data_IF_331415969030
#
_entry.id   IF_331415969030
#
_cell.length_a   1.000
_cell.length_b   1.000
_cell.length_c   1.000
_cell.angle_alpha   90.00
_cell.angle_beta   90.00
_cell.angle_gamma   90.00
#
_symmetry.space_group_name_H-M   'P 1'
#
loop_
_entity.id
_entity.type
_entity.pdbx_description
1 polymer ?
#
# COMPACT_ATOMS: atom_id res chain seq x y z
N UNK A 1 85.57 -34.19 -32.84
CA UNK A 1 85.06 -34.29 -34.23
C UNK A 1 83.61 -35.11 -33.62
N UNK A 2 82.23 -34.49 -34.21
CA UNK A 2 81.16 -34.28 -34.38
C UNK A 2 80.25 -35.97 -34.19
N UNK A 3 79.42 -36.15 -33.72
CA UNK A 3 78.15 -35.95 -33.94
C UNK A 3 77.42 -37.63 -33.69
N UNK A 4 76.22 -37.42 -33.12
CA UNK A 4 74.91 -37.10 -32.84
C UNK A 4 74.01 -38.07 -33.73
N UNK A 5 73.10 -38.85 -33.17
CA UNK A 5 71.19 -39.06 -33.57
C UNK A 5 71.12 -39.98 -32.59
N UNK A 6 70.39 -39.61 -31.69
CA UNK A 6 68.51 -40.15 -31.66
C UNK A 6 68.20 -41.09 -31.49
N UNK A 7 67.66 -41.76 -30.81
CA UNK A 7 66.41 -41.61 -30.35
C UNK A 7 65.64 -41.84 -28.94
N UNK A 8 65.86 -40.63 -28.52
CA UNK A 8 64.86 -40.23 -27.40
C UNK A 8 63.46 -40.31 -27.33
N UNK A 9 63.26 -41.91 -26.92
CA UNK A 9 61.61 -41.77 -26.24
C UNK A 9 61.20 -41.03 -25.72
N UNK A 10 60.87 -39.90 -25.77
CA UNK A 10 59.88 -38.42 -25.69
C UNK A 10 59.21 -39.50 -25.01
N UNK A 11 59.42 -39.65 -23.36
CA UNK A 11 58.06 -39.85 -22.68
C UNK A 11 57.52 -38.41 -22.28
N UNK A 12 56.42 -38.03 -22.87
CA UNK A 12 56.10 -36.99 -22.28
C UNK A 12 54.76 -37.18 -21.14
N UNK A 13 55.12 -37.72 -19.86
CA UNK A 13 54.67 -37.03 -18.63
C UNK A 13 54.00 -36.06 -18.84
N UNK A 14 52.66 -35.93 -19.11
CA UNK A 14 51.68 -34.93 -19.62
C UNK A 14 51.35 -34.80 -17.88
N UNK A 15 51.79 -34.41 -16.81
CA UNK A 15 51.55 -34.09 -15.69
C UNK A 15 50.68 -33.00 -16.16
N UNK A 16 49.00 -33.95 -16.66
CA UNK A 16 47.85 -33.18 -16.49
C UNK A 16 48.01 -32.82 -14.70
N UNK A 17 47.76 -31.61 -13.87
CA UNK A 17 47.11 -31.07 -13.12
C UNK A 17 45.84 -31.63 -13.19
N UNK A 18 45.42 -32.94 -12.71
CA UNK A 18 43.80 -33.11 -12.65
C UNK A 18 43.58 -32.54 -11.44
N UNK A 19 43.07 -31.35 -11.75
CA UNK A 19 42.84 -30.48 -10.96
C UNK A 19 41.58 -31.55 -9.57
N UNK A 20 41.98 -31.40 -8.34
CA UNK A 20 41.29 -32.23 -7.58
C UNK A 20 39.76 -31.49 -7.48
N UNK A 21 39.15 -31.22 -7.99
CA UNK A 21 37.81 -30.27 -7.50
C UNK A 21 37.44 -30.47 -6.20
N UNK A 22 37.52 -31.69 -5.77
CA UNK A 22 36.76 -32.02 -4.00
C UNK A 22 37.47 -31.00 -3.24
N UNK A 23 39.41 -30.94 -3.54
CA UNK A 23 39.95 -30.49 -2.91
C UNK A 23 39.65 -29.02 -3.33
N UNK A 24 39.42 -28.27 -4.22
CA UNK A 24 39.14 -26.94 -4.50
C UNK A 24 37.90 -26.64 -4.31
N UNK A 25 37.09 -27.43 -4.34
CA UNK A 25 35.89 -26.77 -3.81
C UNK A 25 35.70 -26.65 -2.33
N UNK A 26 36.75 -27.66 -1.46
CA UNK A 26 36.51 -27.42 0.09
C UNK A 26 37.18 -26.42 0.20
N UNK A 27 38.32 -25.82 -0.66
CA UNK A 27 39.47 -24.96 -0.38
C UNK A 27 38.45 -23.41 -0.13
N UNK A 28 37.94 -23.84 -1.70
CA UNK A 28 36.43 -22.08 -2.04
C UNK A 28 35.52 -21.97 -1.14
N UNK A 29 35.23 -23.48 -0.16
CA UNK A 29 34.26 -23.53 0.69
C UNK A 29 34.34 -22.40 2.72
N UNK A 30 35.64 -22.95 2.54
CA UNK A 30 36.58 -22.65 3.70
C UNK A 30 36.72 -21.02 3.47
N UNK A 31 36.77 -20.39 2.46
CA UNK A 31 37.29 -18.82 1.70
C UNK A 31 35.47 -18.26 1.77
N UNK A 32 34.49 -18.93 2.08
CA UNK A 32 33.22 -18.44 1.73
C UNK A 32 32.66 -18.67 0.26
N UNK A 33 33.52 -19.05 -0.58
CA UNK A 33 32.85 -18.52 -1.71
C UNK A 33 32.08 -19.93 -2.37
N UNK A 34 30.96 -20.21 -1.81
CA UNK A 34 30.03 -21.03 -2.06
C UNK A 34 29.54 -21.51 -3.29
N UNK A 35 29.85 -20.59 -4.09
CA UNK A 35 29.51 -20.46 -5.71
C UNK A 35 30.87 -21.13 -6.50
N UNK A 36 31.77 -20.47 -5.81
CA UNK A 36 32.64 -21.24 -6.75
C UNK A 36 32.93 -23.16 -6.21
N UNK A 37 33.10 -22.56 -4.99
CA UNK A 37 32.46 -24.17 -4.03
C UNK A 37 31.91 -25.27 -4.73
N UNK A 38 31.02 -25.03 -4.79
CA UNK A 38 29.79 -25.51 -5.73
C UNK A 38 29.78 -25.68 -6.96
N UNK A 39 30.34 -25.00 -8.00
CA UNK A 39 30.81 -25.32 -9.44
C UNK A 39 32.20 -26.37 -9.04
N UNK A 40 33.23 -26.51 -8.11
CA UNK A 40 33.51 -27.64 -8.04
C UNK A 40 33.61 -28.95 -7.68
N UNK A 41 32.35 -28.73 -6.68
CA UNK A 41 32.21 -30.53 -6.19
C UNK A 41 31.18 -31.01 -7.32
N UNK A 42 30.37 -29.93 -8.07
CA UNK A 42 29.66 -30.72 -9.30
C UNK A 42 31.03 -31.55 -10.20
N UNK A 43 31.78 -31.10 -10.80
CA UNK A 43 32.95 -31.38 -11.44
C UNK A 43 33.61 -32.71 -10.78
N UNK A 44 33.43 -33.10 -9.61
CA UNK A 44 33.75 -34.62 -9.03
C UNK A 44 32.93 -35.64 -9.50
N UNK A 45 33.78 -36.40 -10.37
CA UNK A 45 32.95 -37.87 -10.90
C UNK A 45 32.72 -38.46 -10.20
N UNK A 46 31.96 -39.18 -10.09
CA UNK A 46 31.24 -40.71 -9.75
C UNK A 46 32.04 -41.50 -9.46
N UNK A 47 33.19 -41.83 -10.17
CA UNK A 47 34.37 -42.71 -10.22
C UNK A 47 35.46 -42.59 -8.80
N UNK A 48 35.68 -40.94 -8.59
CA UNK A 48 36.17 -40.42 -7.59
C UNK A 48 35.81 -40.93 -6.47
N UNK A 49 36.75 -41.18 -5.28
CA UNK A 49 36.31 -41.53 -4.18
C UNK A 49 35.61 -40.91 -3.32
N UNK A 50 35.78 -39.15 -3.15
CA UNK A 50 35.07 -38.21 -2.73
C UNK A 50 33.58 -37.73 -3.73
N UNK A 51 33.48 -38.58 -4.08
CA UNK A 51 32.24 -38.30 -5.11
C UNK A 51 31.25 -38.29 -3.94
N UNK A 52 30.62 -38.71 -3.22
CA UNK A 52 29.73 -38.65 -2.59
C UNK A 52 29.99 -37.88 -0.93
N UNK A 53 30.89 -37.53 -1.13
CA UNK A 53 31.65 -36.08 0.08
C UNK A 53 30.92 -34.90 -0.32
N UNK A 54 31.33 -35.53 -2.11
CA UNK A 54 31.01 -33.83 -2.77
C UNK A 54 29.60 -33.71 -2.97
N UNK A 55 28.60 -34.77 -2.92
CA UNK A 55 27.53 -34.77 -3.40
C UNK A 55 26.61 -34.05 -1.93
N UNK A 56 26.88 -34.80 -0.55
CA UNK A 56 26.86 -34.05 0.79
C UNK A 56 27.09 -32.71 0.96
N UNK A 57 28.11 -32.09 0.14
CA UNK A 57 28.34 -31.20 0.74
C UNK A 57 27.41 -30.14 -0.34
N UNK A 58 26.97 -30.55 -1.56
CA UNK A 58 26.17 -29.83 -2.28
C UNK A 58 24.67 -29.46 -1.53
N UNK A 59 24.01 -30.63 -0.88
CA UNK A 59 22.84 -30.59 -0.06
C UNK A 59 23.10 -30.24 0.97
N UNK A 60 24.37 -29.91 1.44
CA UNK A 60 24.35 -29.48 2.23
C UNK A 60 24.25 -27.66 2.35
N UNK A 61 24.75 -27.24 1.55
CA UNK A 61 24.77 -25.83 0.63
C UNK A 61 23.60 -25.37 0.29
N UNK A 62 22.47 -26.25 -0.37
CA UNK A 62 20.96 -26.06 -0.74
C UNK A 62 20.29 -25.68 0.13
N UNK A 63 20.63 -26.68 1.12
CA UNK A 63 19.61 -26.70 2.15
C UNK A 63 20.10 -25.47 3.67
N UNK A 64 21.23 -24.49 3.52
CA UNK A 64 21.59 -23.63 4.24
C UNK A 64 21.37 -22.52 3.56
N UNK A 65 21.78 -22.50 1.95
CA UNK A 65 20.92 -21.37 0.98
C UNK A 65 19.27 -21.40 1.26
N UNK A 66 18.35 -22.05 1.09
CA UNK A 66 17.20 -22.42 1.08
C UNK A 66 16.90 -21.81 2.93
N UNK A 67 17.07 -21.88 3.61
CA UNK A 67 16.89 -21.53 5.03
C UNK A 67 17.22 -19.78 4.85
N UNK A 68 18.36 -19.45 4.63
CA UNK A 68 18.91 -18.35 4.32
C UNK A 68 17.52 -17.72 3.52
N UNK A 69 17.11 -17.98 2.50
CA UNK A 69 16.33 -17.61 1.38
C UNK A 69 14.92 -17.52 2.52
N UNK A 70 14.04 -18.39 3.28
CA UNK A 70 13.34 -18.45 4.05
C UNK A 70 12.86 -17.66 5.35
N UNK A 71 14.33 -17.04 5.74
CA UNK A 71 14.76 -16.06 7.06
C UNK A 71 14.22 -14.90 6.08
N UNK A 72 15.31 -14.30 4.89
CA UNK A 72 14.86 -13.45 4.40
C UNK A 72 13.42 -12.97 4.26
N UNK A 73 13.07 -13.79 3.51
CA UNK A 73 11.32 -13.67 3.57
C UNK A 73 10.67 -12.83 4.62
N UNK A 74 10.73 -13.92 5.16
CA UNK A 74 10.52 -14.03 6.87
C UNK A 74 10.19 -12.62 7.34
N UNK A 75 11.81 -11.79 7.21
CA UNK A 75 11.97 -10.83 7.60
C UNK A 75 11.49 -9.51 7.15
N UNK A 76 11.40 -9.72 5.74
CA UNK A 76 10.55 -8.83 4.49
C UNK A 76 8.86 -8.60 4.98
N UNK A 77 8.65 -10.04 5.34
CA UNK A 77 6.92 -10.39 5.69
C UNK A 77 6.81 -9.18 7.07
N UNK A 78 7.83 -9.51 7.82
CA UNK A 78 7.50 -9.17 9.60
C UNK A 78 7.84 -7.74 8.92
N UNK A 79 8.65 -6.78 8.19
CA UNK A 79 8.65 -5.24 8.55
C UNK A 79 7.57 -4.85 7.47
N UNK A 80 7.46 -5.40 6.41
CA UNK A 80 5.86 -5.30 6.02
C UNK A 80 4.92 -4.90 6.85
N UNK A 81 4.24 -6.33 7.77
CA UNK A 81 3.64 -6.26 8.73
C UNK A 81 3.65 -5.14 9.80
N UNK A 82 5.14 -4.09 9.92
CA UNK A 82 4.96 -3.61 11.23
C UNK A 82 4.57 -2.50 10.37
N UNK A 83 5.17 -1.96 8.77
CA UNK A 83 4.62 -0.84 8.56
C UNK A 83 2.80 -0.54 8.79
N UNK A 84 2.11 -2.11 8.20
CA UNK A 84 0.59 -2.05 8.56
C UNK A 84 -0.01 -1.43 9.94
N UNK A 85 1.57 -1.84 10.76
CA UNK A 85 0.48 -1.45 12.27
C UNK A 85 1.09 -0.31 12.94
N UNK A 86 1.90 0.10 12.39
CA UNK A 86 2.34 1.67 12.57
C UNK A 86 0.98 2.82 12.01
N UNK A 87 0.86 2.21 10.39
CA UNK A 87 -0.10 2.94 9.63
C UNK A 87 -1.57 2.87 10.59
N UNK A 88 -2.25 1.92 11.13
CA UNK A 88 -3.13 1.34 11.90
C UNK A 88 -3.19 2.38 13.37
N UNK A 89 -1.63 2.38 13.49
CA UNK A 89 -1.97 3.15 15.10
C UNK A 89 -2.07 4.36 14.41
N UNK A 90 -1.01 5.22 13.35
CA UNK A 90 -1.40 6.48 12.87
C UNK A 90 -2.97 6.90 12.48
N UNK A 91 -4.01 5.89 12.51
CA UNK A 91 -5.41 6.12 12.20
C UNK A 91 -5.98 6.21 13.53
N UNK A 92 -6.16 5.32 14.45
CA UNK A 92 -6.31 5.57 15.63
C UNK A 92 -5.89 6.92 16.25
N UNK A 93 -5.00 7.15 16.37
CA UNK A 93 -4.44 8.92 16.88
C UNK A 93 -5.01 9.60 16.10
N UNK A 94 -5.19 9.95 14.63
CA UNK A 94 -6.37 10.68 13.74
C UNK A 94 -7.55 10.70 14.16
N UNK A 95 -7.83 9.92 14.61
CA UNK A 95 -9.36 9.44 14.67
C UNK A 95 -9.77 9.90 16.25
N UNK A 96 -8.78 9.58 17.19
CA UNK A 96 -9.06 10.29 18.82
C UNK A 96 -9.03 12.13 18.45
N UNK A 97 -7.82 12.68 17.50
CA UNK A 97 -8.21 14.07 17.04
C UNK A 97 -9.55 14.35 16.59
N UNK A 98 -9.68 13.44 16.05
CA UNK A 98 -11.04 14.11 14.92
C UNK A 98 -11.92 13.84 15.49
N UNK A 99 -12.02 13.28 16.49
CA UNK A 99 -13.62 13.09 17.86
C UNK A 99 -14.02 14.60 18.26
N UNK A 100 -12.80 15.25 18.74
CA UNK A 100 -12.92 16.31 19.75
C UNK A 100 -13.09 17.33 18.47
N UNK A 101 -12.78 17.80 16.88
CA UNK A 101 -12.74 18.80 16.30
C UNK A 101 -13.97 18.93 15.77
N UNK A 102 -14.48 20.19 16.04
CA UNK A 102 -15.66 21.00 15.99
C UNK A 102 -15.60 21.91 14.08
N UNK A 103 -14.70 22.21 13.83
CA UNK A 103 -14.36 23.36 12.41
C UNK A 103 -13.17 22.94 12.06
N UNK A 104 -12.90 23.44 10.84
CA UNK A 104 -12.37 23.16 9.52
C UNK A 104 -11.60 24.92 8.94
N UNK A 105 -10.55 24.82 9.26
CA UNK A 105 -10.20 26.73 8.47
C UNK A 105 -9.99 26.32 6.72
N UNK A 106 -10.07 25.20 6.36
CA UNK A 106 -9.55 25.43 4.78
C UNK A 106 -10.61 24.32 4.40
N UNK A 107 -10.60 24.29 2.82
CA UNK A 107 -10.88 22.80 2.40
C UNK A 107 -10.49 21.66 2.35
N UNK A 108 -8.62 22.18 2.48
CA UNK A 108 -7.92 20.63 2.37
C UNK A 108 -7.50 20.14 3.35
N UNK A 109 -7.90 21.20 4.62
CA UNK A 109 -8.16 20.25 5.97
C UNK A 109 -9.60 19.44 6.12
N UNK A 110 -10.51 19.61 5.58
CA UNK A 110 -11.74 19.02 5.62
C UNK A 110 -11.36 18.02 5.09
N UNK A 111 -10.55 17.77 3.00
CA UNK A 111 -10.80 16.75 2.23
C UNK A 111 -9.35 15.85 3.33
N UNK A 112 -8.44 16.35 3.71
CA UNK A 112 -8.15 14.93 4.47
C UNK A 112 -8.22 14.06 5.55
N UNK A 113 -9.14 15.15 6.49
CA UNK A 113 -10.01 14.50 7.72
C UNK A 113 -10.95 13.27 7.28
N UNK A 114 -11.27 13.78 5.66
CA UNK A 114 -12.88 13.02 5.05
C UNK A 114 -12.26 11.70 4.23
N UNK A 115 -10.95 12.04 3.93
CA UNK A 115 -9.93 11.27 3.22
C UNK A 115 -9.66 9.84 4.33
N UNK A 116 -9.20 10.39 5.12
CA UNK A 116 -8.63 9.56 6.59
C UNK A 116 -10.33 8.76 6.79
N UNK A 117 -11.24 9.07 6.80
CA UNK A 117 -12.37 8.51 7.55
C UNK A 117 -12.96 7.28 6.18
N UNK A 118 -12.78 8.36 4.63
CA UNK A 118 -12.90 7.11 3.49
C UNK A 118 -12.45 6.04 3.33
N UNK A 119 -11.15 6.06 3.73
CA UNK A 119 -10.41 5.08 3.70
C UNK A 119 -10.00 3.93 4.25
N UNK A 120 -10.75 4.29 5.92
CA UNK A 120 -10.87 3.38 6.99
C UNK A 120 -10.93 1.62 6.28
N UNK A 121 -11.15 1.81 5.02
CA UNK A 121 -12.24 0.26 5.39
C UNK A 121 -11.09 -0.12 4.24
N UNK A 122 -10.49 0.02 3.46
CA UNK A 122 -9.20 -0.35 2.76
C UNK A 122 -7.94 -0.52 3.44
N UNK A 123 -7.53 0.50 4.83
CA UNK A 123 -6.84 0.34 5.43
C UNK A 123 -6.92 -1.01 5.99
N UNK A 124 -7.70 -1.20 6.86
CA UNK A 124 -8.00 -2.44 7.46
C UNK A 124 -7.95 -3.64 6.59
N UNK A 125 -8.44 -3.74 5.30
CA UNK A 125 -8.81 -4.79 4.19
C UNK A 125 -6.92 -4.88 4.36
N UNK A 126 -6.13 -4.43 3.83
CA UNK A 126 -4.61 -4.11 3.47
C UNK A 126 -4.15 -5.08 4.73
N UNK A 127 -4.42 -4.88 6.20
CA UNK A 127 -4.08 -4.91 7.03
C UNK A 127 -3.95 -6.29 7.85
N UNK A 128 -5.59 -6.68 7.56
CA UNK A 128 -6.15 -8.33 7.50
C UNK A 128 -5.16 -9.70 7.01
N UNK A 129 -4.39 -9.18 5.66
CA UNK A 129 -3.16 -9.68 5.24
C UNK A 129 -2.24 -9.91 5.71
N UNK A 130 -2.08 -9.59 7.06
CA UNK A 130 -1.43 -9.78 8.10
C UNK A 130 -1.63 -9.63 9.12
N UNK A 131 -2.98 -10.69 9.21
CA UNK A 131 -3.29 -10.78 10.74
C UNK A 131 -2.58 -11.40 12.04
N UNK A 132 -1.79 -12.46 11.49
CA UNK A 132 -1.04 -13.12 12.49
C UNK A 132 0.48 -12.49 13.02
N UNK A 133 0.77 -10.98 12.73
CA UNK A 133 1.49 -10.29 13.36
C UNK A 133 0.98 -9.74 14.39
N UNK A 134 1.66 -9.84 15.74
CA UNK A 134 0.92 -9.60 16.91
C UNK A 134 0.83 -7.78 16.94
N UNK A 135 -0.19 -7.31 17.25
CA UNK A 135 -0.84 -6.56 17.35
C UNK A 135 -2.01 -5.56 16.58
N UNK A 136 -1.90 -6.10 15.13
CA UNK A 136 -2.62 -5.64 14.06
C UNK A 136 -3.85 -5.89 14.29
N UNK A 137 -4.00 -7.45 15.07
CA UNK A 137 -5.56 -7.32 15.76
C UNK A 137 -6.26 -6.78 16.52
N UNK A 138 -5.60 -5.93 17.12
CA UNK A 138 -5.54 -4.97 18.24
C UNK A 138 -6.26 -3.64 17.74
N UNK A 139 -5.45 -3.31 17.24
CA UNK A 139 -5.59 -1.80 15.88
C UNK A 139 -7.09 -2.17 15.38
N UNK A 140 -7.02 -3.04 14.41
CA UNK A 140 -8.32 -3.15 14.03
C UNK A 140 -9.30 -3.35 14.71
N UNK A 141 -9.47 -3.85 15.34
CA UNK A 141 -10.46 -4.26 16.70
C UNK A 141 -10.96 -2.95 17.11
N UNK A 142 -9.85 -2.54 17.71
CA UNK A 142 -10.06 -0.39 18.31
C UNK A 142 -10.73 0.32 16.99
N UNK A 143 -10.23 0.21 15.64
CA UNK A 143 -10.76 1.04 14.59
C UNK A 143 -12.23 0.64 14.37
N UNK A 144 -12.50 -0.52 14.43
CA UNK A 144 -13.70 -1.01 14.01
C UNK A 144 -15.10 -0.93 15.03
N UNK A 145 -14.45 -0.71 16.52
CA UNK A 145 -15.28 -0.12 17.98
C UNK A 145 -15.35 1.29 17.78
N UNK A 146 -14.85 1.75 17.27
CA UNK A 146 -14.67 3.65 17.40
C UNK A 146 -15.27 4.41 16.13
N UNK A 147 -14.54 4.12 15.26
CA UNK A 147 -14.64 4.85 13.82
C UNK A 147 -16.27 5.02 13.88
N UNK A 148 -17.18 4.08 13.68
CA UNK A 148 -18.17 3.80 12.99
C UNK A 148 -19.39 5.09 13.87
N UNK A 149 -18.95 5.39 15.31
CA UNK A 149 -19.56 6.55 16.32
C UNK A 149 -18.96 7.68 16.12
N UNK A 150 -17.76 7.94 15.42
CA UNK A 150 -16.77 8.99 14.66
C UNK A 150 -17.08 9.40 13.94
N UNK A 151 -17.26 8.74 12.89
CA UNK A 151 -18.33 9.13 11.34
C UNK A 151 -19.42 9.53 11.35
N UNK A 152 -20.52 8.81 12.43
CA UNK A 152 -21.64 9.14 12.25
C UNK A 152 -21.64 10.82 12.93
N UNK A 153 -21.72 11.13 13.66
CA UNK A 153 -20.51 12.14 14.83
C UNK A 153 -20.30 13.54 13.95
N UNK A 154 -19.17 12.76 12.46
CA UNK A 154 -18.52 13.82 12.53
C UNK A 154 -19.15 14.01 11.07
N UNK A 155 -19.39 13.71 10.00
CA UNK A 155 -20.30 13.34 8.41
C UNK A 155 -20.86 14.84 8.87
N UNK A 156 -22.15 14.61 9.85
CA UNK A 156 -22.61 15.88 9.20
C UNK A 156 -21.97 17.46 9.44
N UNK A 157 -21.00 17.61 10.27
CA UNK A 157 -20.20 18.80 10.83
C UNK A 157 -19.45 18.61 9.11
N UNK A 158 -18.82 18.03 8.70
CA UNK A 158 -17.81 18.04 7.44
C UNK A 158 -18.74 18.37 6.42
N UNK A 159 -20.36 17.47 6.18
CA UNK A 159 -20.89 18.22 5.89
C UNK A 159 -21.24 19.55 5.28
N UNK A 160 -21.71 20.40 6.44
CA UNK A 160 -22.06 22.00 6.70
C UNK A 160 -21.01 22.73 6.88
N UNK A 161 -19.39 22.39 7.10
CA UNK A 161 -18.23 23.10 6.93
C UNK A 161 -17.78 23.06 5.61
N UNK A 162 -18.17 21.57 4.97
CA UNK A 162 -17.61 22.47 3.32
C UNK A 162 -18.66 22.86 2.75
N UNK A 163 -20.00 23.31 2.57
CA UNK A 163 -21.11 23.65 2.41
C UNK A 163 -20.31 25.65 2.60
N UNK A 164 -19.88 26.27 3.95
CA UNK A 164 -19.55 26.88 4.46
C UNK A 164 -17.97 27.55 3.45
N UNK A 165 -17.11 26.63 3.80
CA UNK A 165 -15.45 26.72 3.18
C UNK A 165 -16.42 27.08 1.38
N UNK A 166 -16.83 26.19 0.98
CA UNK A 166 -17.18 26.25 -0.19
C UNK A 166 -18.09 27.80 -1.13
N UNK A 167 -18.99 27.90 -0.28
CA UNK A 167 -19.21 29.50 -0.32
C UNK A 167 -18.50 30.32 -0.65
N UNK A 168 -17.58 30.31 0.50
CA UNK A 168 -16.36 31.19 0.74
C UNK A 168 -15.27 31.12 -0.76
N UNK A 169 -15.93 30.09 -1.30
CA UNK A 169 -14.89 29.78 -2.72
C UNK A 169 -15.56 30.18 -3.77
N UNK A 170 -16.30 30.58 -3.91
CA UNK A 170 -17.61 30.58 -4.86
C UNK A 170 -18.24 31.81 -4.63
N UNK A 171 -17.82 32.94 -3.52
CA UNK A 171 -18.48 34.31 -3.57
C UNK A 171 -18.15 35.49 -4.84
N UNK A 172 -16.88 35.20 -5.99
CA UNK A 172 -16.68 35.30 -6.71
C UNK A 172 -17.75 35.47 -7.90
N UNK A 173 -18.53 34.34 -8.19
CA UNK A 173 -18.65 33.66 -8.62
C UNK A 173 -20.11 33.56 -9.00
N UNK A 174 -20.82 34.88 -7.73
CA UNK A 174 -22.25 34.81 -7.36
C UNK A 174 -23.10 33.44 -7.33
N UNK A 175 -22.10 32.87 -6.53
CA UNK A 175 -22.98 31.27 -6.05
C UNK A 175 -22.85 31.32 -4.49
N UNK A 176 -23.93 31.16 -4.24
CA UNK A 176 -24.46 31.40 -2.35
C UNK A 176 -24.35 29.87 -2.61
N UNK A 177 -24.15 29.20 -1.52
CA UNK A 177 -23.92 27.52 -0.93
C UNK A 177 -24.96 27.46 0.34
N UNK A 178 -25.89 26.63 0.28
CA UNK A 178 -26.62 26.20 1.79
C UNK A 178 -26.41 24.72 2.01
N UNK A 179 -26.09 24.47 3.10
CA UNK A 179 -26.51 22.82 3.52
C UNK A 179 -27.58 22.75 4.45
N UNK A 180 -28.64 21.92 3.90
CA UNK A 180 -29.97 21.83 4.85
C UNK A 180 -30.37 20.18 5.23
N UNK A 181 -31.40 19.85 4.96
CA UNK A 181 -32.29 18.86 5.66
C UNK A 181 -31.69 18.23 7.14
N UNK A 182 -32.20 17.53 7.82
CA UNK A 182 -31.12 16.52 8.78
C UNK A 182 -29.97 15.42 8.47
N UNK A 183 -28.99 16.22 9.56
CA UNK A 183 -27.55 15.77 9.71
C UNK A 183 -27.05 16.35 8.22
N UNK A 184 -27.65 17.51 7.82
CA UNK A 184 -26.87 18.36 6.69
C UNK A 184 -25.92 17.57 4.94
N UNK A 185 -27.63 16.72 4.90
CA UNK A 185 -27.59 15.72 4.20
C UNK A 185 -27.88 16.39 2.57
N UNK A 186 -28.07 17.47 2.44
CA UNK A 186 -28.49 17.95 0.98
C UNK A 186 -27.72 19.39 0.97
N UNK A 187 -27.06 19.58 -0.14
CA UNK A 187 -26.27 20.51 -0.69
C UNK A 187 -26.78 21.77 -1.62
N UNK A 188 -27.18 23.10 -1.64
CA UNK A 188 -27.61 23.71 -2.38
C UNK A 188 -26.99 24.47 -2.88
N UNK A 189 -26.88 24.64 -4.11
CA UNK A 189 -25.69 26.00 -4.71
C UNK A 189 -26.91 27.05 -5.93
N UNK A 190 -26.87 28.32 -5.46
CA UNK A 190 -27.99 29.03 -5.48
C UNK A 190 -27.24 30.31 -6.45
N UNK A 191 -27.63 30.61 -7.74
CA UNK A 191 -26.77 31.48 -8.96
C UNK A 191 -27.09 31.61 -9.82
N UNK A 192 -27.35 32.84 -10.74
CA UNK A 192 -27.93 32.83 -12.44
C UNK A 192 -27.00 31.70 -13.14
N UNK A 193 -25.72 31.96 -12.37
CA UNK A 193 -24.85 30.85 -13.40
C UNK A 193 -25.58 29.40 -13.99
N UNK A 194 -26.62 28.99 -12.68
CA UNK A 194 -27.74 27.51 -12.87
C UNK A 194 -28.96 28.07 -13.64
N UNK A 195 -29.06 29.14 -13.90
CA UNK A 195 -30.21 29.29 -15.31
C UNK A 195 -29.88 28.46 -16.22
N UNK A 196 -28.83 27.77 -16.72
CA UNK A 196 -28.36 27.11 -17.99
C UNK A 196 -28.15 25.79 -17.43
N UNK A 197 -29.12 24.63 -18.13
CA UNK A 197 -28.79 23.00 -17.81
C UNK A 197 -27.59 22.67 -17.68
N UNK A 198 -26.88 23.34 -19.18
CA UNK A 198 -25.18 22.88 -19.37
C UNK A 198 -24.52 22.83 -18.22
N UNK A 199 -24.47 24.33 -17.24
CA UNK A 199 -23.55 24.64 -16.14
C UNK A 199 -24.12 23.42 -15.05
N UNK A 200 -25.31 23.41 -14.96
CA UNK A 200 -25.81 22.50 -13.72
C UNK A 200 -25.49 21.01 -14.45
N UNK A 201 -25.16 20.29 -15.40
CA UNK A 201 -24.78 19.21 -15.80
C UNK A 201 -23.00 18.93 -15.30
N UNK A 202 -22.68 20.19 -15.80
CA UNK A 202 -20.79 20.38 -15.80
C UNK A 202 -20.40 20.29 -14.12
N UNK A 203 -21.64 21.17 -13.59
CA UNK A 203 -21.37 21.14 -12.13
C UNK A 203 -21.38 19.94 -11.38
N UNK A 204 -22.66 19.04 -11.66
CA UNK A 204 -22.46 17.66 -11.19
C UNK A 204 -21.67 16.98 -11.04
N UNK A 205 -21.61 16.99 -12.68
CA UNK A 205 -20.26 15.68 -12.98
C UNK A 205 -18.57 16.28 -12.08
N UNK A 206 -18.53 17.47 -12.00
CA UNK A 206 -17.54 18.06 -10.89
C UNK A 206 -17.74 17.43 -9.55
N UNK A 207 -18.63 17.77 -9.26
CA UNK A 207 -19.08 17.63 -7.83
C UNK A 207 -19.31 16.19 -6.92
N UNK A 208 -20.00 15.27 -7.62
CA UNK A 208 -20.32 14.25 -7.49
C UNK A 208 -19.75 13.46 -6.17
N UNK A 209 -18.39 13.38 -6.86
CA UNK A 209 -17.53 11.97 -6.74
C UNK A 209 -17.10 12.89 -5.09
N UNK A 210 -16.94 14.20 -4.72
CA UNK A 210 -16.77 14.71 -3.55
C UNK A 210 -18.03 14.49 -2.84
N UNK A 211 -19.33 14.79 -3.12
CA UNK A 211 -20.27 14.63 -2.29
C UNK A 211 -20.82 13.95 -2.12
N UNK A 212 -20.27 12.45 -2.75
CA UNK A 212 -20.57 11.16 -2.91
C UNK A 212 -19.77 10.63 -1.18
N UNK A 213 -18.20 11.04 -1.09
CA UNK A 213 -17.44 10.91 0.20
C UNK A 213 -17.77 11.73 1.18
N UNK A 214 -18.58 12.63 1.12
CA UNK A 214 -18.87 13.74 2.34
C UNK A 214 -20.17 12.94 2.51
N UNK A 215 -20.98 11.54 1.59
CA UNK A 215 -22.21 11.17 2.24
C UNK A 215 -23.29 12.11 2.33
N UNK A 216 -23.07 13.25 0.93
CA UNK A 216 -24.41 13.64 1.04
C UNK A 216 -25.26 12.78 0.42
N UNK A 217 -26.71 13.30 0.65
CA UNK A 217 -27.61 12.37 -0.18
C UNK A 217 -28.58 13.27 -1.11
N UNK A 218 -28.26 14.05 -1.73
CA UNK A 218 -28.94 15.49 -2.42
C UNK A 218 -27.90 16.86 -2.68
N UNK A 219 -28.19 16.78 -4.00
CA UNK A 219 -28.10 17.90 -4.77
C UNK A 219 -28.58 18.75 -5.13
N UNK A 220 -28.58 19.57 -5.14
CA UNK A 220 -29.59 20.57 -5.78
C UNK A 220 -29.05 22.46 -6.35
N UNK A 221 -29.36 22.72 -7.61
CA UNK A 221 -29.39 23.55 -8.35
C UNK A 221 -30.25 24.54 -8.73
N UNK A 222 -30.33 25.89 -8.34
CA UNK A 222 -30.84 27.32 -8.37
C UNK A 222 -30.88 28.14 -8.86
N UNK A 223 -31.36 28.70 -10.10
CA UNK A 223 -30.84 30.31 -10.21
C UNK A 223 -31.32 31.80 -9.97
N UNK A 224 -32.15 30.97 -8.49
CA UNK A 224 -32.49 32.20 -7.09
C UNK A 224 -32.70 31.44 -6.20
N UNK A 225 -33.12 32.29 -4.85
CA UNK A 225 -33.45 31.74 -3.69
C UNK A 225 -34.74 31.43 -3.50
N UNK A 226 -35.54 32.24 -4.52
CA UNK A 226 -36.93 32.21 -4.29
C UNK A 226 -37.62 31.44 -5.40
N UNK A 227 -36.49 30.47 -6.19
CA UNK A 227 -37.07 29.47 -7.03
C UNK A 227 -37.85 28.71 -6.58
N UNK A 228 -39.29 27.88 -6.58
CA UNK A 228 -39.68 26.67 -6.79
C UNK A 228 -39.19 25.51 -7.52
N UNK A 229 -39.08 26.11 -8.52
CA UNK A 229 -38.65 24.66 -10.25
C UNK A 229 -37.15 25.04 -10.32
N UNK A 230 -36.22 24.11 -9.06
CA UNK A 230 -35.06 23.51 -9.36
C UNK A 230 -34.65 22.09 -9.84
N UNK A 231 -33.52 22.29 -10.00
CA UNK A 231 -32.64 20.36 -10.49
C UNK A 231 -31.80 20.17 -9.66
N UNK A 232 -32.40 19.36 -9.15
CA UNK A 232 -31.75 18.07 -7.89
C UNK A 232 -31.09 16.68 -8.47
N UNK A 233 -30.28 16.23 -7.71
CA UNK A 233 -29.49 14.89 -8.36
C UNK A 233 -29.79 14.38 -6.71
N UNK A 234 -30.57 12.92 -6.58
CA UNK A 234 -29.81 11.60 -5.78
C UNK A 234 -28.68 11.63 -5.98
N UNK A 235 -27.96 11.52 -4.71
CA UNK A 235 -26.56 11.19 -4.18
C UNK A 235 -26.50 9.81 -3.51
N UNK A 236 -26.21 8.27 -4.36
CA UNK A 236 -26.22 7.08 -3.08
C UNK A 236 -24.88 6.84 -2.74
N UNK A 237 -24.52 7.76 -1.38
CA UNK A 237 -23.85 7.43 -0.51
C UNK A 237 -24.12 5.95 0.59
N UNK A 238 -22.91 5.93 0.85
CA UNK A 238 -22.90 4.88 2.44
C UNK A 238 -23.10 6.29 3.68
N UNK A 239 -24.12 5.07 4.46
CA UNK A 239 -24.76 5.65 5.39
C UNK A 239 -23.41 6.20 6.90
N UNK A 240 -23.84 7.36 7.16
CA UNK A 240 -22.54 7.88 8.14
C UNK A 240 -21.61 6.78 8.91
N UNK A 241 -21.83 6.04 9.39
CA UNK A 241 -21.54 4.68 10.58
C UNK A 241 -21.07 3.95 9.41
N UNK A 242 -21.81 3.74 8.44
CA UNK A 242 -20.74 2.45 7.50
C UNK A 242 -19.01 2.41 7.39
N UNK A 243 -18.32 1.42 7.59
CA UNK A 243 -16.81 1.47 7.40
C UNK A 243 -16.83 0.78 6.02
#
# INVERSE_FOLDING_TARGET
>A
MRNLALSIFLCLILFSCQTNHYKEGLDQLQKGNTSYAIKHFIEVKESDQNYENAQKYLEEIRISQEESRKEKEAELKKSEAKKYLEGLKGVNSKLSLLQDKTSWDSLEELIDDMILLDNIEMRIKKALEHINYTGIQKEIDSIKATAPSIQKNKFPLLRKEYGRLLGKQLWRENIDVEVKARNSTTITLIGGFFASNANIEDSQKELVEFLEKLRFKRSEYKWSEVDEKYTYYSIYSKEDKEI
#
